data_IF_688283998555
#
_entry.id   IF_688283998555
#
_cell.length_a   1.000
_cell.length_b   1.000
_cell.length_c   1.000
_cell.angle_alpha   90.00
_cell.angle_beta   90.00
_cell.angle_gamma   90.00
#
_symmetry.space_group_name_H-M   'P 1'
#
loop_
_entity.id
_entity.type
_entity.pdbx_description
1 polymer ?
#
# COMPACT_ATOMS: atom_id res chain seq x y z
N UNK A 1 -29.97 10.30 -9.05
CA UNK A 1 -28.97 11.28 -8.81
C UNK A 1 -27.75 10.08 -8.43
N UNK A 2 -26.87 10.07 -9.12
CA UNK A 2 -25.23 8.96 -8.70
C UNK A 2 -24.27 10.04 -8.02
N UNK A 3 -25.11 9.36 -6.51
CA UNK A 3 -23.28 10.01 -5.79
C UNK A 3 -22.07 9.81 -6.29
N UNK A 4 -21.78 10.56 -7.02
CA UNK A 4 -20.27 10.26 -7.37
C UNK A 4 -19.26 10.42 -6.23
N UNK A 5 -18.90 9.87 -5.25
CA UNK A 5 -18.19 9.08 -3.94
C UNK A 5 -16.68 10.35 -4.50
N UNK A 6 -16.58 11.45 -4.28
CA UNK A 6 -15.53 12.20 -4.39
C UNK A 6 -14.52 11.61 -3.52
N UNK A 7 -13.88 10.73 -4.46
CA UNK A 7 -12.10 10.37 -3.99
C UNK A 7 -11.76 11.10 -3.48
N UNK A 8 -11.14 11.15 -2.00
CA UNK A 8 -10.45 11.82 -1.40
C UNK A 8 -9.03 11.85 -2.14
N UNK A 9 -8.18 12.79 -2.34
CA UNK A 9 -7.35 13.52 -2.87
C UNK A 9 -6.13 12.53 -2.34
N UNK A 10 -5.31 11.84 -2.89
CA UNK A 10 -4.44 11.13 -2.64
C UNK A 10 -3.72 11.18 -1.82
N UNK A 11 -4.28 10.92 -0.53
CA UNK A 11 -3.22 11.25 0.59
C UNK A 11 -1.85 11.00 0.50
N UNK A 12 -1.00 11.94 0.88
CA UNK A 12 0.87 12.07 0.73
C UNK A 12 1.27 10.88 1.16
N UNK A 13 0.50 9.56 1.86
CA UNK A 13 1.63 9.18 2.58
C UNK A 13 2.36 7.75 1.68
N UNK A 14 3.32 8.13 2.56
CA UNK A 14 5.00 6.95 2.11
C UNK A 14 4.36 5.51 2.09
N UNK A 15 4.92 4.49 1.14
CA UNK A 15 4.43 3.16 2.00
C UNK A 15 5.35 2.63 2.97
N UNK A 16 5.63 3.06 3.96
CA UNK A 16 5.44 3.30 5.31
C UNK A 16 4.37 3.63 6.35
N UNK A 17 3.98 4.50 6.27
CA UNK A 17 2.45 5.03 6.58
C UNK A 17 1.65 4.30 5.72
N UNK A 18 1.51 4.00 5.05
CA UNK A 18 0.43 2.86 4.22
C UNK A 18 0.40 1.35 5.19
N UNK A 19 1.85 0.94 5.19
CA UNK A 19 1.84 -0.73 5.78
C UNK A 19 1.29 0.13 7.33
N UNK A 20 2.13 0.93 7.89
CA UNK A 20 1.62 0.91 9.87
C UNK A 20 -0.16 1.07 10.02
N UNK A 21 -0.42 2.15 9.07
CA UNK A 21 -1.55 2.23 9.33
C UNK A 21 -2.85 1.10 9.08
N UNK A 22 -2.56 0.00 8.33
CA UNK A 22 -3.08 -1.06 7.87
C UNK A 22 -2.87 -2.30 9.07
N UNK A 23 -1.33 -2.27 9.48
CA UNK A 23 -0.61 -2.99 9.97
C UNK A 23 -0.41 -4.00 9.28
N UNK A 24 1.00 -4.35 9.41
CA UNK A 24 2.08 -5.21 8.63
C UNK A 24 1.62 -6.66 8.78
N UNK A 25 0.94 -7.50 10.07
CA UNK A 25 0.40 -8.70 10.29
C UNK A 25 -0.55 -8.69 9.49
N UNK A 26 -1.84 -7.91 9.26
CA UNK A 26 -2.93 -7.38 8.63
C UNK A 26 -3.18 -7.63 7.20
N UNK A 27 -2.09 -6.88 6.64
CA UNK A 27 -1.30 -6.66 5.78
C UNK A 27 -0.61 -8.27 4.66
N UNK A 28 -0.39 -8.71 5.72
CA UNK A 28 0.39 -10.56 5.19
C UNK A 28 -0.70 -11.37 5.45
N UNK A 29 -1.98 -11.36 5.92
CA UNK A 29 -2.95 -12.21 6.11
C UNK A 29 -3.95 -11.80 4.97
N UNK A 30 -4.11 -10.93 4.24
CA UNK A 30 -4.91 -10.36 3.65
C UNK A 30 -4.20 -11.22 1.87
N UNK A 31 -2.62 -10.79 1.83
CA UNK A 31 -2.17 -11.05 0.77
C UNK A 31 -1.93 -12.26 0.59
N UNK A 32 -1.86 -13.23 1.54
CA UNK A 32 -1.90 -14.82 1.55
C UNK A 32 -3.10 -15.50 1.46
N UNK A 33 -4.16 -14.51 1.96
CA UNK A 33 -5.50 -15.03 1.45
C UNK A 33 -5.97 -14.91 0.15
N UNK A 34 -5.31 -13.69 -0.56
CA UNK A 34 -5.06 -13.88 -1.92
C UNK A 34 -4.32 -13.97 -2.60
N UNK A 35 -3.71 -15.40 -2.14
CA UNK A 35 -2.67 -16.23 -2.56
C UNK A 35 -1.02 -15.86 -3.10
N UNK A 36 -0.91 -15.04 -2.48
CA UNK A 36 0.33 -14.63 -2.29
C UNK A 36 0.99 -15.13 -1.18
N UNK A 37 2.45 -16.03 -1.54
CA UNK A 37 3.14 -16.84 -0.74
C UNK A 37 3.89 -15.20 0.25
N UNK A 38 3.91 -14.62 1.50
CA UNK A 38 4.47 -13.69 1.80
C UNK A 38 4.87 -13.93 3.26
N UNK A 39 6.78 -13.58 3.52
CA UNK A 39 6.61 -13.86 4.72
C UNK A 39 5.88 -13.41 5.74
N UNK A 40 5.96 -13.85 6.90
CA UNK A 40 5.75 -12.79 7.75
C UNK A 40 6.36 -11.49 8.38
N UNK A 41 7.02 -11.55 7.91
CA UNK A 41 8.02 -10.12 8.09
C UNK A 41 8.41 -9.27 7.07
N UNK A 42 7.62 -9.66 6.09
CA UNK A 42 7.76 -9.01 4.55
C UNK A 42 7.04 -7.84 4.46
N UNK A 43 5.46 -7.32 5.03
CA UNK A 43 5.17 -6.11 5.37
C UNK A 43 5.69 -5.17 5.93
N UNK A 44 6.63 -5.50 7.14
CA UNK A 44 7.38 -4.94 8.41
C UNK A 44 8.33 -4.08 7.85
N UNK A 45 9.18 -5.31 6.95
CA UNK A 45 10.43 -4.50 5.51
C UNK A 45 10.08 -3.80 4.93
N UNK A 46 9.00 -3.93 4.23
CA UNK A 46 8.18 -2.78 3.33
C UNK A 46 8.47 -1.58 4.19
N UNK A 47 7.78 -1.30 5.20
CA UNK A 47 7.11 -0.45 5.73
C UNK A 47 8.72 0.48 6.28
N UNK A 48 9.88 -0.44 6.76
CA UNK A 48 10.79 0.32 6.96
C UNK A 48 11.24 0.84 6.09
N UNK A 49 11.32 0.21 5.27
CA UNK A 49 12.47 0.80 3.83
C UNK A 49 11.45 1.63 2.86
N UNK A 50 10.31 1.68 3.68
CA UNK A 50 9.58 2.82 2.61
C UNK A 50 9.26 2.21 1.15
N UNK A 51 8.49 0.88 0.94
CA UNK A 51 9.22 0.56 -0.03
C UNK A 51 7.92 -0.82 -0.24
N UNK A 52 6.60 -0.48 -1.15
CA UNK A 52 6.15 -1.72 -1.63
C UNK A 52 5.92 -1.98 -2.72
N UNK A 53 6.74 -3.29 -3.35
CA UNK A 53 6.90 -3.76 -4.54
C UNK A 53 5.44 -3.99 -5.44
N UNK A 54 5.99 -3.26 -7.09
CA UNK A 54 3.95 -3.26 -7.75
C UNK A 54 3.78 -4.31 -7.41
N UNK A 55 3.47 -5.18 -7.60
CA UNK A 55 2.97 -6.82 -7.81
C UNK A 55 1.71 -6.60 -6.74
N UNK A 56 2.12 -6.03 -5.73
CA UNK A 56 1.15 -5.95 -4.24
C UNK A 56 0.12 -5.04 -4.84
N UNK A 57 0.65 -3.78 -5.79
CA UNK A 57 -0.26 -2.51 -5.60
C UNK A 57 -1.83 -2.69 -6.08
N UNK A 58 -1.81 -3.60 -6.81
CA UNK A 58 -3.26 -4.24 -7.66
C UNK A 58 -4.28 -4.28 -6.15
N UNK A 59 -3.75 -5.21 -5.42
CA UNK A 59 -4.11 -6.19 -4.39
C UNK A 59 -4.80 -4.61 -3.27
N UNK A 60 -3.14 -4.34 -2.80
CA UNK A 60 -4.19 -2.78 -1.57
C UNK A 60 -4.44 -1.91 -2.55
N UNK A 61 -4.81 -1.81 -3.73
CA UNK A 61 -6.02 -0.75 -3.74
C UNK A 61 -6.92 -1.73 -4.10
N UNK A 62 -7.63 -2.72 -4.49
CA UNK A 62 -8.58 -3.28 -5.01
C UNK A 62 -9.20 -3.55 -3.19
N UNK A 63 -8.26 -3.82 -2.19
CA UNK A 63 -9.25 -3.62 -0.89
C UNK A 63 -9.14 -2.22 -0.03
N UNK A 64 -9.04 -1.26 -0.71
CA UNK A 64 -9.54 0.27 -0.44
C UNK A 64 -8.42 0.75 0.96
N UNK A 65 -6.99 -0.12 0.80
CA UNK A 65 -6.16 0.25 1.75
C UNK A 65 -5.35 1.81 1.30
N UNK A 66 -5.24 2.04 -0.20
CA UNK A 66 -4.38 2.91 -1.03
C UNK A 66 -4.54 2.93 -2.41
N UNK A 67 -4.49 4.49 -2.38
CA UNK A 67 -4.95 4.58 -4.05
C UNK A 67 -3.55 3.61 -5.28
N UNK A 68 -3.95 3.29 -6.11
CA UNK A 68 -2.87 3.20 -6.84
C UNK A 68 -2.09 4.42 -7.50
N UNK A 69 -2.47 5.32 -7.45
CA UNK A 69 -1.91 7.13 -7.70
C UNK A 69 -1.59 7.33 -6.12
N UNK A 70 -1.81 7.36 -5.12
CA UNK A 70 -1.17 7.11 -3.40
C UNK A 70 0.15 5.75 -4.11
N UNK A 71 0.18 5.25 -4.31
CA UNK A 71 1.16 4.06 -4.41
C UNK A 71 2.43 4.35 -5.06
N UNK A 72 2.09 4.59 -6.12
CA UNK A 72 2.86 5.55 -7.20
C UNK A 72 3.75 6.80 -6.77
N UNK A 73 2.65 7.49 -6.41
CA UNK A 73 3.41 8.95 -5.66
C UNK A 73 4.42 8.77 -4.56
N UNK A 74 4.08 7.56 -3.98
CA UNK A 74 4.92 7.52 -2.67
C UNK A 74 6.18 6.42 -3.39
N UNK A 75 6.35 5.82 -4.60
CA UNK A 75 6.94 5.30 -5.18
C UNK A 75 8.41 6.51 -5.36
N UNK A 76 7.50 7.41 -6.03
CA UNK A 76 8.37 8.17 -7.04
C UNK A 76 9.05 9.38 -6.05
N UNK A 77 8.02 9.44 -4.99
CA UNK A 77 8.87 10.56 -4.12
C UNK A 77 10.15 9.81 -3.12
N UNK A 78 9.85 8.37 -2.79
CA UNK A 78 11.29 7.90 -2.68
C UNK A 78 12.48 7.66 -3.54
N UNK A 79 11.94 7.65 -5.04
CA UNK A 79 12.76 8.06 -6.16
C UNK A 79 13.73 9.34 -6.27
N UNK A 80 12.98 10.14 -5.76
CA UNK A 80 13.36 11.57 -5.80
C UNK A 80 14.37 11.67 -4.71
N UNK A 81 13.96 10.87 -3.60
CA UNK A 81 14.77 11.32 -2.09
C UNK A 81 16.21 10.25 -2.17
N UNK A 82 16.61 9.84 -2.94
CA UNK A 82 17.67 8.68 -3.02
C UNK A 82 18.87 9.47 -3.82
#
# INVERSE_FOLDING_TARGET
MSTILEQPAPSLRSHGEIVREYGAQRLRTLLTEKGFDVSTTTPQRWADRNSIPGDYWNVISNEGIATLEELAFAAEARKSAA
#
